data_IF_482764610324
#
_entry.id   IF_482764610324
#
_cell.length_a   1.000
_cell.length_b   1.000
_cell.length_c   1.000
_cell.angle_alpha   90.00
_cell.angle_beta   90.00
_cell.angle_gamma   90.00
#
_symmetry.space_group_name_H-M   'P 1'
#
loop_
_entity.id
_entity.type
_entity.pdbx_description
1 polymer ?
#
# COMPACT_ATOMS: atom_id res chain seq x y z
N UNK A 1 -3.80 0.50 -2.43
CA UNK A 1 -4.16 1.53 -3.26
C UNK A 1 -2.91 2.35 -4.42
N UNK A 2 -1.89 2.62 -3.19
CA UNK A 2 -0.60 3.19 -3.51
C UNK A 2 -0.16 2.30 -4.66
N UNK A 3 0.06 0.98 -3.97
CA UNK A 3 1.01 0.11 -4.61
C UNK A 3 0.56 -0.24 -6.32
N UNK A 4 -0.78 -0.37 -5.94
CA UNK A 4 -1.58 -0.12 -7.75
C UNK A 4 -1.49 1.18 -8.85
N UNK A 5 -1.21 1.76 -7.84
CA UNK A 5 -0.66 3.12 -8.84
C UNK A 5 0.68 3.04 -9.26
N UNK A 6 1.86 2.33 -8.14
CA UNK A 6 3.01 1.92 -9.07
C UNK A 6 2.85 1.13 -10.14
N UNK A 7 1.92 0.17 -10.14
CA UNK A 7 2.08 -0.74 -11.24
C UNK A 7 1.88 0.25 -12.56
N UNK A 8 0.47 0.96 -12.63
CA UNK A 8 -0.42 1.82 -13.24
C UNK A 8 1.06 2.79 -14.05
N UNK A 9 1.40 3.22 -13.23
CA UNK A 9 3.06 4.24 -13.43
C UNK A 9 3.93 3.46 -14.59
N UNK A 10 3.95 2.12 -13.94
CA UNK A 10 5.33 1.15 -15.14
C UNK A 10 4.62 1.19 -16.35
N UNK A 11 2.95 0.61 -16.16
CA UNK A 11 2.36 0.57 -17.23
C UNK A 11 2.71 1.72 -18.01
N UNK A 12 2.28 2.80 -17.40
CA UNK A 12 1.79 4.11 -18.63
C UNK A 12 3.29 5.02 -19.00
N UNK A 13 4.13 4.68 -18.14
CA UNK A 13 5.69 4.64 -18.94
C UNK A 13 5.81 3.35 -19.75
N UNK A 14 5.74 2.66 -19.65
CA UNK A 14 5.69 1.40 -20.97
C UNK A 14 5.03 1.92 -21.91
N UNK A 15 4.17 1.90 -21.90
CA UNK A 15 2.77 2.79 -23.34
C UNK A 15 3.51 4.20 -23.98
N UNK A 16 3.68 5.08 -22.73
CA UNK A 16 4.43 5.74 -23.81
C UNK A 16 5.98 5.66 -24.18
N UNK A 17 6.69 4.95 -23.60
CA UNK A 17 7.83 4.34 -24.18
C UNK A 17 7.72 3.65 -25.92
N UNK A 18 6.77 3.22 -25.90
CA UNK A 18 6.02 2.32 -27.26
C UNK A 18 5.78 3.53 -27.82
N UNK A 19 4.75 4.46 -27.43
CA UNK A 19 3.92 5.40 -28.66
C UNK A 19 5.25 6.50 -29.16
N UNK A 20 6.12 6.95 -27.92
CA UNK A 20 7.52 7.89 -28.99
C UNK A 20 8.16 7.01 -29.20
N UNK A 21 8.48 6.18 -29.87
CA UNK A 21 9.20 5.30 -30.08
C UNK A 21 10.74 5.04 -28.78
N UNK A 22 10.29 4.60 -27.93
CA UNK A 22 11.82 4.88 -26.86
C UNK A 22 11.51 3.07 -26.45
N UNK A 23 12.03 2.26 -27.07
CA UNK A 23 11.69 0.80 -26.59
C UNK A 23 12.43 0.49 -25.20
N UNK A 24 13.46 1.28 -25.03
CA UNK A 24 14.11 0.94 -23.41
C UNK A 24 13.10 1.70 -22.73
N UNK A 25 12.67 2.50 -22.56
CA UNK A 25 10.95 2.74 -21.73
C UNK A 25 10.12 1.92 -21.62
N UNK A 26 9.83 1.32 -22.83
CA UNK A 26 9.03 0.88 -23.40
C UNK A 26 9.12 -0.45 -22.39
N UNK A 27 10.19 -1.18 -22.27
CA UNK A 27 10.68 -2.60 -21.63
C UNK A 27 10.62 -2.35 -19.99
N UNK A 28 11.33 -1.00 -19.75
CA UNK A 28 11.70 -0.83 -18.15
C UNK A 28 10.28 -0.45 -17.29
N UNK A 29 9.00 -0.02 -18.00
CA UNK A 29 8.22 0.21 -17.63
C UNK A 29 7.06 -0.93 -17.38
N UNK A 30 7.18 -1.79 -18.53
CA UNK A 30 6.41 -3.30 -18.49
C UNK A 30 7.03 -3.83 -17.49
N UNK A 31 8.34 -4.40 -18.11
CA UNK A 31 9.23 -5.02 -16.71
C UNK A 31 8.60 -4.27 -14.95
N UNK A 32 8.99 -3.28 -15.08
CA UNK A 32 8.58 -2.61 -13.60
C UNK A 32 7.39 -2.92 -13.05
N UNK A 33 6.23 -2.76 -14.02
CA UNK A 33 4.66 -3.16 -13.52
C UNK A 33 4.52 -4.65 -13.50
N UNK A 34 5.08 -5.64 -13.95
CA UNK A 34 5.10 -6.99 -13.86
C UNK A 34 5.83 -7.74 -13.28
N UNK A 35 7.21 -7.23 -12.42
CA UNK A 35 7.51 -7.06 -11.12
C UNK A 35 7.21 -6.77 -10.06
N UNK A 36 6.52 -5.53 -9.86
CA UNK A 36 6.04 -4.92 -8.97
C UNK A 36 4.63 -5.44 -8.67
N UNK A 37 3.66 -6.02 -9.26
CA UNK A 37 2.29 -6.47 -9.20
C UNK A 37 2.92 -8.18 -8.49
N UNK A 38 3.94 -8.88 -8.94
CA UNK A 38 4.03 -10.20 -8.23
C UNK A 38 4.20 -9.91 -6.51
N UNK A 39 5.84 -8.66 -6.76
CA UNK A 39 5.77 -8.33 -5.25
C UNK A 39 4.41 -7.91 -3.98
N UNK A 40 3.67 -6.69 -4.90
CA UNK A 40 2.39 -6.29 -4.41
C UNK A 40 1.63 -8.07 -3.88
N UNK A 41 1.67 -8.83 -4.42
CA UNK A 41 0.91 -10.07 -4.21
C UNK A 41 1.37 -10.58 -3.15
N UNK A 42 2.54 -10.80 -3.35
CA UNK A 42 3.73 -11.24 -1.82
C UNK A 42 3.52 -10.42 -0.27
N UNK A 43 3.60 -9.52 -0.77
CA UNK A 43 4.02 -8.43 0.83
C UNK A 43 2.90 -8.20 1.36
N UNK A 44 1.73 -7.86 0.36
CA UNK A 44 0.25 -7.28 0.75
C UNK A 44 -0.08 -8.62 1.38
N UNK A 45 -0.03 -10.04 0.65
CA UNK A 45 -0.58 -11.40 0.97
C UNK A 45 0.04 -11.43 2.72
N UNK A 46 1.26 -10.94 2.49
CA UNK A 46 2.18 -11.47 4.12
C UNK A 46 1.63 -10.64 5.50
N UNK A 47 1.44 -9.02 5.01
CA UNK A 47 0.68 -8.12 5.69
C UNK A 47 -0.84 -8.45 6.26
N UNK A 48 -1.49 -8.57 5.11
CA UNK A 48 -3.11 -9.19 6.11
C UNK A 48 -3.17 -10.83 6.45
N UNK A 49 -2.51 -11.20 6.39
CA UNK A 49 -1.96 -12.62 7.00
C UNK A 49 -1.67 -12.44 8.37
N UNK A 50 -0.47 -11.55 8.86
CA UNK A 50 0.12 -11.24 9.58
C UNK A 50 -1.03 -10.33 10.63
N UNK A 51 -1.60 -9.32 9.91
CA UNK A 51 -2.85 -8.32 10.64
C UNK A 51 -4.39 -9.45 10.89
N UNK A 52 -4.52 -10.53 10.56
CA UNK A 52 -5.14 -11.72 10.40
C UNK A 52 -4.96 -12.50 11.95
N UNK A 53 -3.42 -13.07 11.68
CA UNK A 53 -2.82 -13.09 12.74
C UNK A 53 -3.23 -12.15 14.66
N UNK A 54 -3.01 -11.14 14.45
CA UNK A 54 -3.56 -10.04 15.76
C UNK A 54 -4.83 -10.17 15.49
N UNK A 55 -5.65 -9.96 15.05
CA UNK A 55 -7.06 -10.21 14.73
C UNK A 55 -7.70 -11.10 15.51
N UNK A 56 -6.88 -12.47 15.11
CA UNK A 56 -7.14 -13.54 15.71
C UNK A 56 -6.54 -13.81 17.39
N UNK A 57 -5.46 -13.46 17.26
CA UNK A 57 -5.29 -13.29 19.14
C UNK A 57 -5.79 -12.34 20.15
N UNK A 58 -6.01 -11.09 19.61
CA UNK A 58 -6.59 -9.97 20.46
C UNK A 58 -8.06 -9.71 20.31
N UNK A 59 -8.91 -10.11 19.30
CA UNK A 59 -10.47 -9.84 19.16
C UNK A 59 -10.63 -8.75 18.27
N UNK A 60 -10.20 -8.22 18.60
CA UNK A 60 -10.46 -6.27 18.13
C UNK A 60 -9.32 -6.00 16.83
N UNK A 61 -9.92 -5.23 15.99
CA UNK A 61 -9.62 -4.57 14.88
C UNK A 61 -9.29 -3.38 15.15
N UNK A 62 -9.24 -2.50 16.35
CA UNK A 62 -9.43 -1.11 16.42
C UNK A 62 -8.20 -0.83 17.00
N UNK A 63 -6.94 -0.78 16.39
CA UNK A 63 -5.15 0.03 16.29
C UNK A 63 -5.17 0.58 17.31
N UNK A 64 -6.27 1.40 18.30
CA UNK A 64 -6.32 2.43 19.02
C UNK A 64 -6.53 1.46 20.33
N UNK A 65 -6.70 0.06 20.51
CA UNK A 65 -6.81 -0.46 22.02
C UNK A 65 -5.23 -1.35 21.79
N UNK A 66 -4.66 -1.59 21.14
CA UNK A 66 -3.61 -2.51 21.03
C UNK A 66 -2.40 -1.81 21.04
N UNK A 67 -1.16 -2.87 21.06
CA UNK A 67 -0.01 -2.12 21.76
C UNK A 67 1.13 -3.36 22.64
N UNK A 68 2.09 -3.07 22.55
CA UNK A 68 2.99 -4.32 23.11
C UNK A 68 3.48 -5.75 22.61
N UNK A 69 2.91 -6.24 21.36
CA UNK A 69 2.46 -7.22 20.84
C UNK A 69 4.00 -7.83 20.26
N UNK A 70 4.76 -6.98 20.51
CA UNK A 70 6.16 -7.52 19.93
C UNK A 70 6.45 -8.75 20.65
N UNK A 71 6.54 -8.85 22.02
CA UNK A 71 7.01 -9.73 22.87
C UNK A 71 5.71 -11.16 22.88
N UNK A 72 4.71 -11.19 22.94
CA UNK A 72 3.75 -12.17 23.07
C UNK A 72 3.60 -12.98 21.60
N UNK A 73 3.67 -11.96 20.79
CA UNK A 73 3.59 -12.60 18.76
C UNK A 73 4.92 -11.91 18.42
N UNK A 74 6.34 -12.73 18.63
CA UNK A 74 7.54 -12.08 18.00
C UNK A 74 7.83 -12.38 16.73
N UNK A 75 6.79 -13.67 16.09
CA UNK A 75 7.57 -13.88 14.56
C UNK A 75 6.10 -13.40 13.88
N UNK A 76 5.09 -13.66 14.51
CA UNK A 76 3.85 -12.58 13.30
C UNK A 76 4.33 -11.04 13.72
N UNK A 77 5.43 -10.45 14.87
CA UNK A 77 5.96 -9.22 14.47
C UNK A 77 6.73 -8.81 13.42
N UNK A 78 8.07 -10.18 13.43
CA UNK A 78 8.76 -10.11 13.03
C UNK A 78 8.46 -10.08 11.28
N UNK A 79 7.77 -10.87 11.00
CA UNK A 79 6.84 -11.04 9.62
C UNK A 79 6.32 -9.80 8.98
N UNK A 80 5.81 -9.04 10.01
CA UNK A 80 5.06 -7.73 9.76
C UNK A 80 5.82 -6.80 9.29
N UNK A 81 6.79 -6.79 10.28
CA UNK A 81 8.18 -5.83 10.44
C UNK A 81 8.86 -5.77 8.56
N UNK A 82 8.89 -7.15 8.20
CA UNK A 82 9.83 -7.42 7.06
C UNK A 82 8.64 -7.02 6.21
N UNK A 83 6.86 -7.20 6.26
CA UNK A 83 6.25 -6.86 5.15
C UNK A 83 6.33 -5.38 4.49
N UNK A 84 6.16 -4.58 6.08
CA UNK A 84 5.93 -3.21 5.97
C UNK A 84 7.26 -2.81 5.42
N UNK A 85 8.58 -3.43 5.86
CA UNK A 85 9.50 -2.75 4.96
C UNK A 85 9.47 -3.36 3.24
N UNK A 86 8.99 -4.37 3.05
CA UNK A 86 8.74 -4.67 2.00
C UNK A 86 8.07 -3.53 1.09
N UNK A 87 6.77 -3.30 1.26
CA UNK A 87 5.45 -2.64 0.91
C UNK A 87 5.77 -1.06 0.72
N UNK A 88 7.18 -0.47 1.32
CA UNK A 88 7.76 1.44 1.35
C UNK A 88 8.77 0.80 0.82
N UNK A 89 8.77 0.04 0.23
CA UNK A 89 10.31 -0.09 -0.96
C UNK A 89 11.48 -0.02 -0.03
N UNK A 90 11.49 -0.54 1.26
CA UNK A 90 13.31 -0.21 1.45
C UNK A 90 13.98 -1.11 0.93
N UNK A 91 15.49 -0.81 0.92
CA UNK A 91 16.59 -1.75 0.77
C UNK A 91 16.72 -2.48 2.00
N UNK A 92 17.04 -3.59 2.05
CA UNK A 92 17.17 -4.39 0.76
C UNK A 92 16.26 -5.70 -0.05
N UNK A 93 15.07 -5.26 0.42
CA UNK A 93 13.66 -5.96 0.17
C UNK A 93 13.49 -5.99 -1.62
N UNK A 94 12.11 -6.84 -1.61
CA UNK A 94 11.72 -7.07 -3.02
C UNK A 94 10.90 -5.70 -3.45
N UNK A 95 10.17 -4.68 -2.41
CA UNK A 95 10.07 -3.97 -3.06
C UNK A 95 10.23 -3.04 -3.53
N UNK A 96 11.15 -2.39 -2.96
CA UNK A 96 12.75 -1.40 -3.81
C UNK A 96 13.00 -1.83 -4.93
N UNK A 97 13.15 -3.28 -5.40
CA UNK A 97 13.69 -3.97 -6.63
C UNK A 97 12.72 -3.45 -7.52
N UNK A 98 11.67 -4.21 -7.58
CA UNK A 98 10.19 -3.87 -8.33
C UNK A 98 10.39 -2.20 -8.98
N UNK A 99 10.27 -1.46 -7.60
CA UNK A 99 10.04 0.50 -7.96
C UNK A 99 11.34 1.12 -8.47
N UNK A 100 12.40 0.07 -8.00
CA UNK A 100 13.68 0.74 -9.06
C UNK A 100 13.78 0.76 -10.57
N UNK A 101 13.40 -0.31 -10.83
CA UNK A 101 12.71 -0.39 -12.30
C UNK A 101 11.87 0.32 -12.85
N UNK A 102 10.98 0.55 -11.80
CA UNK A 102 9.73 1.96 -12.43
C UNK A 102 10.37 3.17 -12.25
N UNK A 103 11.27 3.41 -11.47
CA UNK A 103 12.14 4.38 -11.36
C UNK A 103 13.28 4.92 -12.35
N UNK A 104 14.00 3.60 -13.40
CA UNK A 104 14.59 3.36 -14.40
C UNK A 104 13.70 4.11 -15.55
N UNK A 105 12.52 3.23 -15.39
CA UNK A 105 11.20 3.82 -16.27
C UNK A 105 11.44 5.73 -16.39
N UNK A 106 10.82 5.93 -15.67
CA UNK A 106 10.54 7.41 -15.47
C UNK A 106 11.50 8.11 -15.54
N UNK A 107 13.14 8.11 -15.26
CA UNK A 107 14.22 8.97 -14.69
C UNK A 107 14.32 8.70 -16.21
N UNK A 108 14.50 8.21 -17.63
CA UNK A 108 14.87 8.04 -18.79
C UNK A 108 13.69 8.64 -19.36
N UNK A 109 12.44 8.75 -19.06
CA UNK A 109 11.95 9.54 -19.85
C UNK A 109 11.76 11.06 -19.54
N UNK A 110 12.03 11.46 -18.15
CA UNK A 110 12.53 12.73 -18.24
C UNK A 110 13.65 13.32 -19.15
N UNK A 111 14.57 12.78 -19.33
CA UNK A 111 15.54 12.12 -20.54
C UNK A 111 15.52 12.57 -22.07
N UNK A 112 14.39 11.64 -22.43
CA UNK A 112 13.92 12.23 -23.56
C UNK A 112 13.17 13.05 -24.45
N UNK A 113 12.79 14.21 -23.21
CA UNK A 113 12.49 15.72 -23.72
C UNK A 113 10.76 15.09 -24.43
N UNK A 114 10.28 14.15 -25.08
CA UNK A 114 9.16 14.47 -25.94
C UNK A 114 8.07 14.37 -24.27
N UNK A 115 6.40 13.88 -24.76
CA UNK A 115 5.57 14.35 -23.65
C UNK A 115 6.07 13.22 -22.60
N UNK A 116 6.96 12.47 -22.38
CA UNK A 116 7.28 11.83 -21.50
C UNK A 116 7.75 12.58 -20.38
N UNK A 117 8.34 13.71 -20.28
CA UNK A 117 8.26 14.65 -19.67
C UNK A 117 7.35 14.80 -18.49
N UNK A 118 6.37 14.42 -18.37
CA UNK A 118 5.38 14.39 -16.88
C UNK A 118 5.94 12.86 -16.30
N UNK A 119 6.65 12.22 -16.58
CA UNK A 119 7.96 11.24 -16.17
C UNK A 119 8.33 11.72 -14.77
N UNK A 120 8.49 13.16 -14.55
CA UNK A 120 9.53 13.90 -13.80
C UNK A 120 8.28 14.19 -12.53
N UNK A 121 6.86 14.82 -12.58
CA UNK A 121 6.14 14.96 -12.34
C UNK A 121 5.63 13.50 -11.39
N UNK A 122 5.81 12.33 -12.30
CA UNK A 122 5.42 11.38 -11.55
C UNK A 122 6.53 10.76 -10.47
N UNK A 123 7.65 10.83 -10.84
CA UNK A 123 8.82 10.51 -10.07
C UNK A 123 8.53 11.42 -8.39
N UNK A 124 8.13 12.37 -8.70
CA UNK A 124 8.23 13.67 -7.37
C UNK A 124 6.84 13.14 -6.72
N UNK A 125 5.82 13.10 -7.16
CA UNK A 125 4.54 11.89 -7.01
C UNK A 125 4.76 11.05 -6.29
N UNK A 126 5.40 9.79 -6.66
CA UNK A 126 5.64 8.89 -6.14
C UNK A 126 6.75 8.79 -5.24
N UNK A 127 7.77 9.59 -4.64
CA UNK A 127 8.45 10.07 -3.88
C UNK A 127 7.80 10.24 -2.58
N UNK A 128 6.85 11.30 -2.88
CA UNK A 128 5.97 11.90 -2.05
C UNK A 128 4.68 10.94 -0.93
N UNK A 129 4.70 10.19 -2.46
CA UNK A 129 3.69 9.22 -1.33
C UNK A 129 4.56 7.99 -0.66
N UNK A 130 5.66 7.76 -1.13
CA UNK A 130 6.32 6.62 -0.53
C UNK A 130 6.81 7.08 0.62
N UNK A 131 6.98 8.32 0.93
CA UNK A 131 7.29 9.10 2.24
C UNK A 131 6.03 8.88 3.25
N UNK A 132 4.95 9.42 2.49
CA UNK A 132 3.61 8.74 3.33
C UNK A 132 3.21 7.66 3.63
N UNK A 133 3.42 6.82 2.88
CA UNK A 133 3.51 5.35 2.95
C UNK A 133 4.36 5.29 4.48
N UNK A 134 5.97 5.16 4.26
CA UNK A 134 6.41 4.98 5.25
C UNK A 134 5.94 5.44 6.97
N UNK A 135 5.57 6.75 6.52
CA UNK A 135 4.95 7.66 7.80
C UNK A 135 3.92 6.84 8.54
N UNK A 136 2.77 5.89 7.61
CA UNK A 136 1.50 5.13 7.75
C UNK A 136 2.19 3.57 8.71
N UNK A 137 3.29 3.41 7.80
CA UNK A 137 3.58 1.77 8.34
C UNK A 137 4.25 1.52 9.47
N UNK A 138 5.15 2.90 9.52
CA UNK A 138 5.89 3.46 11.44
C UNK A 138 4.80 3.46 12.07
N UNK A 139 3.82 4.44 11.76
CA UNK A 139 2.96 4.28 12.86
C UNK A 139 2.43 3.06 13.12
N UNK A 140 1.71 2.41 12.10
CA UNK A 140 1.09 0.84 12.51
C UNK A 140 1.80 -0.27 13.37
N UNK A 141 3.61 -0.28 13.11
CA UNK A 141 4.55 -0.80 13.55
C UNK A 141 4.52 -0.51 15.16
N UNK A 142 5.03 1.26 15.14
CA UNK A 142 4.56 1.60 16.53
C UNK A 142 3.58 1.25 17.36
N UNK A 143 2.87 1.58 16.63
CA UNK A 143 1.21 1.47 17.47
C UNK A 143 0.87 0.08 18.08
N UNK A 144 0.98 -0.72 16.90
CA UNK A 144 1.02 -2.24 17.31
C UNK A 144 1.85 -3.28 18.28
N UNK A 145 3.03 -2.70 17.89
CA UNK A 145 4.02 -3.60 18.00
C UNK A 145 4.62 -3.41 19.31
N UNK A 146 4.98 -1.82 19.65
CA UNK A 146 5.81 -1.21 20.81
C UNK A 146 5.22 -0.82 21.60
N UNK A 147 5.61 -0.12 22.59
CA UNK A 147 4.77 0.47 23.70
C UNK A 147 4.27 -0.23 25.19
N UNK A 148 3.48 0.24 25.48
CA UNK A 148 2.74 -0.84 26.71
C UNK A 148 1.49 -1.10 26.30
N UNK A 149 1.14 -2.18 26.67
CA UNK A 149 -0.44 -2.92 26.49
C UNK A 149 -1.49 -1.74 26.64
N UNK A 150 -2.14 -1.30 25.82
CA UNK A 150 -3.13 -0.26 26.39
C UNK A 150 -4.52 -0.91 26.75
N UNK A 151 -5.13 -1.86 26.30
CA UNK A 151 -6.45 -2.29 26.94
C UNK A 151 -6.25 -3.68 27.68
N UNK A 152 -6.95 -4.26 28.87
CA UNK A 152 -7.04 -5.39 29.20
C UNK A 152 -7.84 -6.05 27.98
N UNK A 153 -7.52 -7.01 27.16
CA UNK A 153 -8.11 -7.50 25.72
C UNK A 153 -8.73 -8.52 26.82
N UNK A 154 -9.86 -9.15 26.09
CA UNK A 154 -10.79 -10.64 26.50
C UNK A 154 -9.91 -11.94 26.56
N UNK A 155 -9.05 -11.47 25.85
CA UNK A 155 -7.73 -12.67 25.68
C UNK A 155 -6.77 -12.47 25.44
N UNK A 156 -5.45 -13.11 26.59
CA UNK A 156 -4.35 -12.88 26.56
C UNK A 156 -3.17 -12.87 25.19
N UNK A 157 -2.71 -11.83 24.38
CA UNK A 157 -2.32 -11.74 23.06
C UNK A 157 -1.15 -13.29 23.01
N UNK A 158 -1.65 -13.89 22.37
CA UNK A 158 -0.65 -15.38 22.17
C UNK A 158 -0.19 -15.05 21.07
N UNK A 159 1.17 -16.28 20.46
CA UNK A 159 1.47 -16.13 18.98
C UNK A 159 0.44 -17.21 18.29
N UNK A 160 0.14 -17.08 17.04
CA UNK A 160 -0.49 -17.70 16.75
C UNK A 160 -0.32 -19.42 16.25
N UNK A 161 -1.13 -20.07 15.81
CA UNK A 161 -0.84 -21.90 15.78
C UNK A 161 0.16 -21.90 14.65
N UNK A 162 1.38 -22.72 14.62
CA UNK A 162 2.24 -22.91 13.65
C UNK A 162 1.69 -22.72 11.83
N UNK A 163 0.41 -24.08 12.10
CA UNK A 163 -0.82 -23.47 10.62
C UNK A 163 -0.59 -21.97 10.21
N UNK A 164 -0.44 -20.72 10.98
CA UNK A 164 -0.74 -19.88 10.54
C UNK A 164 0.72 -18.74 10.13
N UNK A 165 1.44 -19.60 11.10
CA UNK A 165 2.76 -18.39 10.87
C UNK A 165 3.62 -19.04 9.48
N UNK A 166 3.65 -20.33 9.54
CA UNK A 166 4.57 -20.67 8.14
C UNK A 166 4.17 -20.14 6.94
N UNK A 167 2.91 -19.65 6.34
CA UNK A 167 2.63 -19.01 5.48
C UNK A 167 3.19 -17.51 5.71
N UNK A 168 3.36 -16.77 6.60
CA UNK A 168 4.06 -15.61 6.63
C UNK A 168 5.48 -15.97 6.71
N UNK A 169 5.85 -16.81 7.42
CA UNK A 169 7.63 -16.78 7.09
C UNK A 169 7.76 -17.10 5.61
N UNK A 170 7.61 -17.99 5.04
CA UNK A 170 7.49 -18.73 3.70
C UNK A 170 7.55 -17.23 2.68
N UNK A 171 6.44 -16.59 3.20
CA UNK A 171 6.13 -14.92 2.34
C UNK A 171 7.27 -13.76 2.57
N UNK A 172 7.28 -13.74 4.00
CA UNK A 172 8.50 -12.98 4.26
C UNK A 172 9.65 -13.22 4.18
N UNK A 173 10.11 -14.58 3.74
CA UNK A 173 11.26 -15.08 3.29
C UNK A 173 11.46 -14.77 1.33
N UNK A 174 10.90 -14.96 0.88
CA UNK A 174 10.07 -14.49 -0.54
C UNK A 174 10.17 -13.16 -0.31
N UNK A 175 10.32 -11.83 0.16
CA UNK A 175 10.51 -10.77 0.02
C UNK A 175 11.54 -10.73 0.50
N UNK A 176 12.41 -11.55 1.15
CA UNK A 176 14.00 -11.33 1.42
C UNK A 176 15.22 -12.07 0.44
N UNK A 177 14.41 -12.92 -0.03
CA UNK A 177 15.43 -13.91 -1.31
C UNK A 177 15.09 -12.84 -2.71
N UNK A 178 14.16 -12.02 -3.01
CA UNK A 178 14.01 -11.55 -4.32
C UNK A 178 14.40 -10.27 -4.31
N UNK A 179 14.83 -9.74 -2.68
CA UNK A 179 15.21 -8.56 -2.55
C UNK A 179 17.05 -8.24 -2.58
N UNK A 180 17.48 -9.72 -2.09
CA UNK A 180 18.63 -9.73 -2.62
C UNK A 180 19.40 -10.51 -3.49
N UNK A 181 18.63 -10.80 -4.23
CA UNK A 181 19.17 -11.51 -5.80
C UNK A 181 18.10 -11.00 -6.73
N UNK A 182 18.60 -9.77 -7.04
CA UNK A 182 17.87 -8.61 -8.04
C UNK A 182 18.41 -9.69 -9.59
N UNK A 183 19.67 -9.90 -9.59
CA UNK A 183 20.34 -10.61 -10.96
C UNK A 183 19.45 -11.73 -11.57
N UNK A 184 18.46 -12.38 -10.51
CA UNK A 184 17.95 -13.67 -10.64
C UNK A 184 16.36 -13.32 -11.28
N UNK A 185 15.87 -11.57 -10.79
CA UNK A 185 14.24 -11.49 -11.01
C UNK A 185 14.20 -10.66 -12.16
N UNK A 186 15.17 -9.31 -11.87
CA UNK A 186 14.88 -8.70 -12.91
C UNK A 186 15.46 -9.51 -14.41
N UNK A 187 15.92 -9.74 -15.08
CA UNK A 187 15.98 -10.36 -16.35
C UNK A 187 14.94 -11.15 -17.03
N UNK A 188 14.41 -11.95 -16.15
CA UNK A 188 13.02 -12.30 -16.36
C UNK A 188 11.95 -11.55 -16.26
N UNK A 189 11.86 -10.00 -15.94
CA UNK A 189 10.74 -9.57 -15.77
C UNK A 189 11.44 -8.36 -16.47
N UNK A 190 12.59 -8.63 -17.28
CA UNK A 190 12.76 -7.76 -18.74
C UNK A 190 12.25 -8.17 -20.08
N UNK A 191 12.25 -9.69 -19.78
CA UNK A 191 12.03 -10.56 -21.12
C UNK A 191 10.11 -10.53 -21.32
N UNK A 192 9.73 -10.13 -19.95
CA UNK A 192 8.07 -10.14 -19.99
C UNK A 192 7.89 -8.92 -20.27
N UNK A 193 8.42 -7.66 -20.04
CA UNK A 193 8.75 -6.35 -20.42
C UNK A 193 8.68 -6.27 -22.15
N UNK A 194 9.92 -7.18 -22.41
CA UNK A 194 10.00 -7.22 -23.87
C UNK A 194 8.71 -7.98 -24.91
N UNK A 195 8.24 -9.15 -23.91
CA UNK A 195 7.18 -9.86 -25.06
C UNK A 195 5.54 -8.55 -24.74
N UNK A 196 5.76 -8.48 -23.91
CA UNK A 196 4.57 -7.29 -23.40
C UNK A 196 4.29 -5.96 -24.63
N UNK A 197 6.01 -5.53 -24.86
CA UNK A 197 6.09 -4.07 -25.88
C UNK A 197 6.06 -4.92 -27.22
N UNK A 198 5.98 -6.15 -27.66
CA UNK A 198 6.00 -6.45 -28.81
C UNK A 198 7.68 -6.28 -29.42
N UNK A 199 8.58 -6.07 -28.64
CA UNK A 199 10.06 -6.18 -29.14
C UNK A 199 10.90 -7.46 -29.12
N UNK A 200 11.99 -7.91 -29.48
CA UNK A 200 12.61 -8.85 -29.75
C UNK A 200 13.16 -9.18 -28.61
N UNK A 201 13.59 -10.46 -27.97
CA UNK A 201 13.61 -11.07 -27.03
C UNK A 201 15.14 -10.56 -26.49
N UNK A 202 16.73 -10.41 -27.74
CA UNK A 202 17.80 -9.84 -27.36
C UNK A 202 17.59 -8.25 -26.74
N UNK A 203 16.84 -7.80 -26.65
CA UNK A 203 16.51 -6.18 -26.56
C UNK A 203 17.13 -6.35 -24.57
N UNK A 204 16.38 -7.55 -24.40
CA UNK A 204 16.34 -7.33 -22.90
C UNK A 204 17.83 -7.86 -22.25
N UNK A 205 18.27 -8.88 -22.63
CA UNK A 205 19.57 -9.19 -22.47
C UNK A 205 20.81 -8.62 -22.52
N UNK A 206 20.71 -7.27 -23.58
CA UNK A 206 21.78 -6.51 -23.06
C UNK A 206 21.44 -5.58 -22.18
N UNK A 207 19.90 -5.33 -21.47
CA UNK A 207 19.53 -4.43 -20.85
C UNK A 207 20.00 -4.77 -19.25
N UNK A 208 19.45 -6.66 -19.00
CA UNK A 208 19.05 -7.61 -17.37
C UNK A 208 20.65 -7.36 -17.28
N UNK A 209 22.20 -7.23 -17.63
CA UNK A 209 23.52 -6.74 -16.78
C UNK A 209 23.43 -5.34 -16.69
N UNK A 210 23.14 -4.63 -17.31
CA UNK A 210 23.58 -3.02 -17.12
C UNK A 210 22.40 -2.41 -15.74
N UNK A 211 20.93 -2.96 -16.00
CA UNK A 211 20.44 -2.80 -15.36
C UNK A 211 20.26 -3.11 -13.68
N UNK A 212 20.34 -4.22 -13.84
CA UNK A 212 20.15 -5.45 -12.75
C UNK A 212 21.93 -5.49 -11.68
N UNK A 213 22.63 -5.24 -12.37
CA UNK A 213 23.86 -5.29 -12.06
C UNK A 213 24.57 -4.51 -10.77
N UNK A 214 24.48 -2.76 -10.95
CA UNK A 214 24.26 -2.18 -9.44
C UNK A 214 23.58 -1.70 -8.71
N UNK A 215 21.75 -2.39 -9.18
CA UNK A 215 21.27 -3.17 -8.21
C UNK A 215 21.44 -3.69 -7.03
N UNK A 216 21.83 -5.49 -7.61
CA UNK A 216 22.53 -6.09 -6.69
C UNK A 216 23.84 -5.65 -6.39
N UNK A 217 24.49 -5.24 -6.48
CA UNK A 217 25.59 -4.62 -5.99
C UNK A 217 25.13 -3.73 -4.43
N UNK A 218 24.27 -2.85 -4.88
CA UNK A 218 23.82 -2.04 -3.66
C UNK A 218 23.21 -2.50 -2.71
N UNK A 219 22.23 -3.20 -3.14
CA UNK A 219 21.09 -4.05 -1.97
C UNK A 219 22.30 -5.07 -1.53
N UNK A 220 23.04 -6.02 -2.15
CA UNK A 220 24.17 -6.58 -1.31
C UNK A 220 25.00 -6.21 -0.43
N UNK A 221 25.30 -5.07 -0.85
CA UNK A 221 26.82 -3.94 -0.16
C UNK A 221 25.75 -3.45 1.25
N UNK A 222 24.43 -2.95 1.01
CA UNK A 222 23.84 -2.51 1.96
C UNK A 222 23.49 -3.63 3.28
N UNK A 223 22.68 -4.63 2.96
CA UNK A 223 22.43 -5.82 3.51
C UNK A 223 23.79 -5.91 4.33
N UNK A 224 24.85 -6.16 3.74
CA UNK A 224 26.43 -6.35 4.08
C UNK A 224 26.71 -5.73 5.51
N UNK A 225 26.52 -4.48 5.44
CA UNK A 225 26.88 -3.34 6.00
C UNK A 225 25.91 -2.92 7.10
N UNK A 226 24.77 -3.52 6.53
CA UNK A 226 23.85 -3.45 7.94
C UNK A 226 23.91 -5.19 9.32
N UNK A 227 24.18 -6.03 8.48
CA UNK A 227 24.94 -6.71 9.12
C UNK A 227 25.81 -6.88 9.82
N UNK A 228 27.17 -6.38 9.17
CA UNK A 228 28.08 -5.77 9.78
C UNK A 228 28.06 -4.69 11.03
N UNK A 229 27.45 -3.39 10.70
CA UNK A 229 27.01 -2.35 11.58
C UNK A 229 25.82 -2.89 12.57
N UNK A 230 25.28 -4.39 12.71
CA UNK A 230 24.61 -5.10 13.35
C UNK A 230 25.27 -5.92 14.52
N UNK A 231 26.53 -6.60 13.74
CA UNK A 231 27.59 -7.40 14.49
C UNK A 231 28.23 -6.26 15.70
N UNK A 232 28.79 -5.59 15.24
CA UNK A 232 29.91 -4.34 15.81
C UNK A 232 28.58 -3.54 16.99
N UNK A 233 27.28 -3.06 16.78
CA UNK A 233 26.41 -2.94 17.86
C UNK A 233 26.64 -4.13 19.11
N UNK A 234 26.35 -5.22 18.30
CA UNK A 234 26.01 -6.25 19.60
C UNK A 234 27.73 -6.57 20.63
N UNK A 235 28.54 -6.47 19.49
CA UNK A 235 30.05 -6.62 20.53
C UNK A 235 30.17 -5.44 21.46
N UNK A 236 29.83 -4.18 20.61
CA UNK A 236 30.32 -3.11 21.35
C UNK A 236 29.53 -2.91 22.61
N UNK A 237 28.52 -3.00 22.80
CA UNK A 237 27.40 -3.55 23.55
C UNK A 237 27.65 -4.19 24.56
N UNK A 238 28.23 -5.53 24.21
CA UNK A 238 28.61 -6.39 25.25
C UNK A 238 29.71 -6.02 26.34
N UNK A 239 30.74 -5.84 25.63
CA UNK A 239 31.97 -4.36 26.66
C UNK A 239 31.43 -3.43 26.87
N UNK A 240 30.93 -2.76 26.56
CA UNK A 240 30.26 -1.85 27.42
C UNK A 240 29.11 -2.47 28.19
N UNK A 241 28.57 -3.13 28.51
CA UNK A 241 27.37 -3.65 29.54
C UNK A 241 28.22 -4.92 30.24
N UNK A 242 29.11 -4.15 30.96
CA UNK A 242 29.74 -4.98 32.25
C UNK A 242 28.28 -4.88 33.33
N UNK A 243 27.41 -5.02 33.26
CA UNK A 243 26.12 -5.31 33.88
C UNK A 243 25.00 -6.14 33.30
N UNK A 244 24.49 -7.27 33.85
CA UNK A 244 23.05 -7.73 33.77
C UNK A 244 22.09 -6.79 33.53
N UNK A 245 21.00 -6.84 32.28
CA UNK A 245 20.34 -5.59 32.09
C UNK A 245 18.98 -5.51 32.98
N UNK A 246 19.10 -4.26 34.18
CA UNK A 246 18.63 -3.87 34.81
C UNK A 246 16.87 -3.85 34.74
N UNK A 247 16.03 -4.46 35.09
CA UNK A 247 14.47 -4.12 34.85
C UNK A 247 14.27 -2.66 35.32
N UNK A 248 14.22 -1.78 35.01
CA UNK A 248 14.27 -0.45 36.14
C UNK A 248 13.24 0.22 35.23
N UNK A 249 12.17 1.24 35.93
CA UNK A 249 11.46 2.46 35.17
C UNK A 249 12.00 2.98 34.10
N UNK A 250 11.66 2.82 33.10
CA UNK A 250 11.98 4.08 31.76
C UNK A 250 11.89 4.92 32.31
N UNK A 251 12.51 6.42 31.75
CA UNK A 251 12.27 7.39 31.80
C UNK A 251 10.86 8.18 31.56
N UNK A 252 10.02 8.40 33.33
CA UNK A 252 9.00 8.88 33.29
C UNK A 252 8.47 10.33 33.04
N UNK A 253 9.55 11.09 32.41
CA UNK A 253 9.53 12.72 32.17
C UNK A 253 8.66 13.20 33.80
N UNK A 254 9.29 12.72 35.13
CA UNK A 254 8.82 12.92 35.90
C UNK A 254 7.85 12.54 36.53
N UNK A 255 7.27 11.47 35.56
CA UNK A 255 5.80 10.86 36.12
C UNK A 255 6.65 9.57 36.81
N UNK A 256 6.28 9.26 38.54
CA UNK A 256 6.65 8.31 39.24
C UNK A 256 5.96 6.76 38.47
N UNK A 257 4.85 6.63 38.05
CA UNK A 257 3.88 5.80 37.52
C UNK A 257 3.45 5.89 35.91
N UNK A 258 4.57 5.47 35.10
CA UNK A 258 3.73 5.73 33.70
C UNK A 258 2.48 4.68 33.80
N UNK A 259 1.05 5.34 32.93
CA UNK A 259 0.32 5.00 32.43
C UNK A 259 -0.33 4.28 30.96
N UNK A 260 -0.61 3.82 30.50
CA UNK A 260 -0.76 3.47 29.09
C UNK A 260 -1.60 4.44 28.50
N UNK A 261 -2.28 5.50 29.00
CA UNK A 261 -2.60 6.54 28.58
C UNK A 261 -1.58 7.63 27.82
N UNK A 262 -0.46 7.50 28.64
CA UNK A 262 0.56 8.21 28.46
C UNK A 262 1.27 7.91 27.13
N UNK A 263 1.36 6.51 26.49
CA UNK A 263 1.55 6.15 25.71
C UNK A 263 0.99 7.05 23.84
N UNK A 264 1.79 7.20 23.01
CA UNK A 264 1.05 7.68 21.58
C UNK A 264 -0.13 6.65 21.32
N UNK A 265 -1.00 7.29 20.33
CA UNK A 265 -2.20 6.14 20.02
C UNK A 265 -2.04 6.36 18.25
N UNK A 266 -2.92 5.70 17.46
CA UNK A 266 -2.67 5.75 16.03
C UNK A 266 -3.23 7.31 16.19
N UNK A 267 -4.00 7.54 16.64
CA UNK A 267 -4.80 9.13 15.90
C UNK A 267 -3.57 9.74 16.48
N UNK A 268 -3.49 9.88 17.45
CA UNK A 268 -2.17 10.97 17.81
C UNK A 268 -0.72 11.00 17.42
N UNK A 269 -0.32 9.90 17.15
CA UNK A 269 0.67 9.81 15.91
C UNK A 269 0.64 10.72 14.62
N UNK A 270 -0.73 10.34 13.69
CA UNK A 270 -0.73 10.99 12.92
C UNK A 270 -1.30 12.60 12.82
N UNK A 271 -1.92 12.55 13.90
CA UNK A 271 -2.08 14.10 13.89
C UNK A 271 -0.97 15.17 13.40
N UNK A 272 0.39 15.38 13.64
CA UNK A 272 0.98 16.84 13.13
C UNK A 272 0.65 16.51 11.20
N UNK A 273 0.72 14.94 10.98
CA UNK A 273 0.58 14.54 9.21
C UNK A 273 -0.69 15.01 8.74
N UNK A 274 -1.77 14.95 9.36
CA UNK A 274 -2.83 15.43 8.86
C UNK A 274 -3.49 16.44 8.97
N UNK A 275 -2.61 17.32 10.01
CA UNK A 275 -3.18 18.98 10.16
C UNK A 275 -1.95 19.57 8.93
N UNK A 276 -1.34 18.61 8.71
CA UNK A 276 -1.04 19.78 7.45
C UNK A 276 -1.54 19.18 6.22
N UNK A 277 -2.24 18.16 5.98
CA UNK A 277 -3.34 17.65 4.74
C UNK A 277 -4.48 18.00 5.08
N UNK A 278 -4.78 18.94 5.91
CA UNK A 278 -6.24 19.37 6.96
C UNK A 278 -7.65 19.35 6.17
N UNK A 279 -6.92 20.49 4.65
CA UNK A 279 -7.61 21.28 3.83
C UNK A 279 -8.16 20.39 2.67
N UNK A 280 -7.11 19.23 2.37
CA UNK A 280 -7.45 18.34 1.12
C UNK A 280 -8.25 16.77 1.63
N UNK A 281 -7.68 16.36 2.76
CA UNK A 281 -7.90 14.71 3.63
C UNK A 281 -9.10 15.11 3.99
N UNK A 282 -9.66 15.88 4.45
CA UNK A 282 -11.34 15.71 5.13
C UNK A 282 -11.39 15.67 6.45
N UNK A 283 -10.35 15.28 6.99
CA UNK A 283 -10.17 14.93 8.91
C UNK A 283 -10.68 15.79 9.44
N UNK A 284 -11.57 14.86 10.05
CA UNK A 284 -12.75 15.50 11.06
C UNK A 284 -11.81 15.19 12.80
N UNK A 285 -11.44 15.86 13.41
CA UNK A 285 -10.84 15.74 14.71
C UNK A 285 -11.78 15.82 15.85
N UNK A 286 -11.92 14.64 16.82
CA UNK A 286 -12.99 14.67 17.58
C UNK A 286 -12.10 14.88 18.98
N UNK A 287 -11.85 15.61 20.11
CA UNK A 287 -11.28 16.11 21.08
C UNK A 287 -11.97 16.32 21.85
N UNK A 288 -11.92 15.16 22.74
CA UNK A 288 -12.50 15.51 24.27
C UNK A 288 -11.94 15.41 25.75
N UNK A 289 -12.43 16.08 26.70
CA UNK A 289 -11.03 15.68 27.80
C UNK A 289 -10.52 14.91 28.31
N UNK A 290 -10.97 13.47 27.68
CA UNK A 290 -10.34 11.94 27.85
C UNK A 290 -10.30 11.20 26.85
N UNK A 291 -10.73 11.83 25.67
CA UNK A 291 -10.38 10.86 23.87
C UNK A 291 -10.03 12.00 23.27
N UNK A 292 -8.66 11.26 22.66
CA UNK A 292 -8.77 11.87 21.17
C UNK A 292 -8.97 11.14 19.68
N UNK A 293 -9.92 10.90 19.21
CA UNK A 293 -9.93 10.37 17.83
C UNK A 293 -10.19 11.28 16.85
N UNK A 294 -9.73 10.46 15.70
CA UNK A 294 -9.74 11.28 14.48
C UNK A 294 -10.39 10.34 13.80
N UNK A 295 -11.45 10.75 12.56
CA UNK A 295 -11.72 10.68 11.78
C UNK A 295 -12.15 10.62 10.38
N UNK A 296 -11.44 9.56 9.63
CA UNK A 296 -10.80 10.49 7.82
C UNK A 296 -12.27 10.54 7.24
N UNK A 297 -12.86 11.17 6.62
CA UNK A 297 -14.10 11.49 5.61
C UNK A 297 -13.60 10.95 4.73
N UNK A 298 -14.40 10.06 3.69
CA UNK A 298 -13.75 9.88 2.44
C UNK A 298 -14.50 10.77 1.37
N UNK A 299 -13.86 11.85 0.46
CA UNK A 299 -14.85 13.01 0.20
C UNK A 299 -15.57 12.35 -0.92
N UNK A 300 -14.84 11.28 -1.65
CA UNK A 300 -15.52 10.94 -2.97
C UNK A 300 -16.49 10.20 -2.52
N UNK A 301 -16.38 9.45 -1.48
CA UNK A 301 -17.78 8.41 -0.79
C UNK A 301 -18.12 9.07 -0.49
N UNK A 302 -18.07 9.85 0.73
CA UNK A 302 -19.52 10.69 1.07
C UNK A 302 -19.84 11.79 0.67
N UNK A 303 -19.20 12.55 0.00
CA UNK A 303 -19.84 13.81 -0.89
C UNK A 303 -20.37 13.09 -2.32
N UNK A 304 -19.94 12.12 -3.17
CA UNK A 304 -20.08 12.45 -4.49
C UNK A 304 -20.93 10.86 -4.84
N UNK A 305 -20.42 9.85 -4.67
CA UNK A 305 -20.54 8.18 -4.53
C UNK A 305 -22.43 8.50 -3.53
N UNK A 306 -22.28 8.64 -2.51
CA UNK A 306 -22.99 8.33 -1.81
C UNK A 306 -24.46 9.06 -1.75
N UNK A 307 -24.60 10.11 -2.49
CA UNK A 307 -25.93 11.35 -2.71
C UNK A 307 -26.16 10.56 -3.87
N UNK A 308 -24.96 10.40 -5.17
CA UNK A 308 -25.62 9.85 -6.50
C UNK A 308 -26.26 8.46 -6.16
N UNK A 309 -25.77 7.50 -5.15
CA UNK A 309 -25.99 6.21 -4.74
C UNK A 309 -27.80 6.53 -4.43
N UNK A 310 -27.96 7.38 -3.33
CA UNK A 310 -29.06 7.70 -2.93
C UNK A 310 -30.39 8.57 -3.97
N UNK A 311 -29.68 8.90 -5.10
CA UNK A 311 -30.52 9.67 -6.16
C UNK A 311 -31.06 8.53 -7.02
N UNK A 312 -30.32 7.20 -7.55
CA UNK A 312 -30.41 6.04 -7.93
C UNK A 312 -31.17 5.59 -7.05
N UNK A 313 -31.26 5.04 -6.10
CA UNK A 313 -32.33 3.91 -5.35
C UNK A 313 -33.42 5.29 -4.52
N UNK A 314 -33.25 6.51 -5.16
CA UNK A 314 -34.95 7.10 -4.94
C UNK A 314 -35.78 6.90 -6.53
N UNK A 315 -34.80 7.09 -7.34
CA UNK A 315 -35.86 6.92 -8.63
C UNK A 315 -36.19 5.72 -8.88
N UNK A 316 -35.27 4.65 -8.67
CA UNK A 316 -35.50 3.20 -8.69
C UNK A 316 -37.01 2.90 -7.94
N UNK A 317 -37.19 3.16 -6.50
CA UNK A 317 -37.82 3.25 -5.64
C UNK A 317 -39.47 3.78 -6.05
N UNK A 318 -39.00 5.09 -7.00
CA UNK A 318 -40.26 6.05 -7.53
C UNK A 318 -40.66 4.67 -8.32
N UNK A 319 -39.87 4.37 -9.60
CA UNK A 319 -40.31 3.21 -10.81
C UNK A 319 -40.58 1.78 -9.99
N UNK A 320 -40.32 1.49 -8.71
CA UNK A 320 -41.11 0.39 -8.37
C UNK A 320 -42.19 0.59 -7.70
N UNK A 321 -42.69 2.07 -7.72
CA UNK A 321 -44.09 2.39 -7.39
C UNK A 321 -45.09 2.34 -8.52
N UNK A 322 -44.37 3.17 -9.30
CA UNK A 322 -45.15 3.11 -10.67
C UNK A 322 -45.50 1.86 -11.35
N UNK A 323 -44.89 0.58 -10.78
CA UNK A 323 -44.96 -0.68 -11.68
C UNK A 323 -45.81 -1.53 -10.52
N UNK A 324 -46.59 -0.83 -9.54
CA UNK A 324 -47.49 -1.49 -9.10
C UNK A 324 -49.23 -2.28 -9.53
N UNK A 325 -48.92 -3.50 -9.94
CA UNK A 325 -49.65 -4.16 -9.82
C UNK A 325 -51.27 -4.07 -10.85
N UNK A 326 -51.36 -3.20 -10.93
CA UNK A 326 -52.76 -2.40 -11.38
C UNK A 326 -52.59 -3.04 -13.30
N UNK A 327 -53.54 -3.66 -13.74
CA UNK A 327 -53.63 -4.12 -15.37
C UNK A 327 -53.75 -2.62 -15.96
N UNK A 328 -54.88 -2.02 -15.28
CA UNK A 328 -55.15 -0.63 -15.98
C UNK A 328 -53.94 0.40 -16.19
N UNK A 329 -53.52 0.52 -15.36
CA UNK A 329 -51.47 1.45 -14.96
C UNK A 329 -50.69 0.75 -16.10
N UNK A 330 -50.62 -0.27 -16.42
CA UNK A 330 -49.90 -1.09 -17.31
C UNK A 330 -50.23 -0.78 -19.01
N UNK A 331 -51.93 -0.92 -19.47
CA UNK A 331 -52.57 -0.19 -20.44
C UNK A 331 -52.09 1.25 -21.07
N UNK A 332 -52.45 2.24 -19.40
CA UNK A 332 -52.01 3.52 -19.56
C UNK A 332 -50.72 3.80 -20.15
N UNK A 333 -49.46 3.07 -19.85
CA UNK A 333 -48.09 3.45 -19.74
C UNK A 333 -47.77 2.76 -21.53
N UNK A 334 -48.32 1.75 -21.78
CA UNK A 334 -48.37 1.17 -23.54
C UNK A 334 -48.91 2.41 -24.15
N UNK A 335 -49.73 2.59 -23.65
CA UNK A 335 -50.67 3.58 -25.05
C UNK A 335 -49.97 4.75 -24.74
N UNK A 336 -49.43 5.69 -23.83
CA UNK A 336 -48.33 6.31 -23.86
C UNK A 336 -47.31 6.17 -24.40
N UNK A 337 -46.68 5.00 -23.82
CA UNK A 337 -45.36 4.76 -25.26
C UNK A 337 -45.60 4.73 -26.78
N UNK A 338 -46.63 4.01 -27.54
CA UNK A 338 -47.04 4.25 -28.47
C UNK A 338 -46.96 5.63 -29.05
N UNK A 339 -48.03 6.09 -28.33
CA UNK A 339 -47.84 7.60 -28.84
C UNK A 339 -46.69 8.01 -28.54
N UNK A 340 -46.02 8.29 -27.82
CA UNK A 340 -44.79 8.69 -27.73
C UNK A 340 -43.93 8.74 -28.83
N UNK A 341 -43.63 6.79 -29.24
CA UNK A 341 -42.99 6.85 -30.42
C UNK A 341 -43.63 7.23 -31.31
N UNK A 342 -44.83 7.16 -31.87
CA UNK A 342 -45.24 7.80 -32.92
C UNK A 342 -44.94 9.06 -33.09
N UNK A 343 -45.34 9.99 -31.99
CA UNK A 343 -44.69 11.34 -32.15
C UNK A 343 -43.09 11.48 -32.26
N UNK A 344 -42.08 10.84 -31.51
CA UNK A 344 -40.75 10.18 -32.38
C UNK A 344 -40.53 10.13 -33.62
N UNK A 345 -41.22 9.45 -34.25
CA UNK A 345 -41.28 8.71 -35.69
C UNK A 345 -41.52 9.77 -36.60
N UNK A 346 -42.57 10.71 -36.17
CA UNK A 346 -43.48 11.65 -36.74
C UNK A 346 -42.31 13.11 -36.31
N UNK A 347 -41.60 13.10 -35.63
CA UNK A 347 -40.51 14.39 -35.39
C UNK A 347 -39.35 13.83 -36.26
N UNK A 348 -38.98 12.75 -36.39
CA UNK A 348 -37.68 11.82 -36.70
C UNK A 348 -37.90 11.88 -38.28
N UNK A 349 -38.85 11.72 -38.87
CA UNK A 349 -39.42 11.21 -40.34
C UNK A 349 -39.42 12.55 -41.16
N UNK A 350 -38.24 13.21 -40.78
CA UNK A 350 -36.92 14.08 -41.68
C UNK A 350 -36.09 14.32 -41.92
N UNK A 351 -35.15 13.24 -42.21
CA UNK A 351 -34.35 13.55 -43.01
C UNK A 351 -34.64 13.80 -44.88
N UNK A 352 -33.92 14.11 -45.69
CA UNK A 352 -33.74 13.76 -46.90
C UNK A 352 -32.85 12.55 -47.14
#
# INVERSE_FOLDING_TARGET
MENIGIILLGIGAGALGLAYGHPLIAVLGFAGAALHTLNHAIFKSLLFLAAGSVIHATGTREIDRLGGLARPMPATTATFLIGSAAIVGLPPLNGFVSEWVVYQALLRGVSAGDAIQFAGLAVVVLALIGALALACFVKVVGVLYLGTPRHTLATAPHEAAPGMIRPLVGLAAACVVIGLVPIGVVPPALRVGSLVAGLPAGTADVMGTTAAGPATVFTVALALGLAVAWRLYVTLSREGRGGRPVQSATWGCGYPTPTPRMAYTASSFAAPLLDVFRSFAGVRTHRTAQAFATHAVDPVLDEVLVPVWRGVRSTAAWLRHAQRGGLSRYLLWVGAAVVASLLYLLAGGRTP
#
